data_IF_557946567196
#
_entry.id   IF_557946567196
#
_cell.length_a   1.000
_cell.length_b   1.000
_cell.length_c   1.000
_cell.angle_alpha   90.00
_cell.angle_beta   90.00
_cell.angle_gamma   90.00
#
_symmetry.space_group_name_H-M   'P 1'
#
loop_
_entity.id
_entity.type
_entity.pdbx_description
1 polymer ?
#
# COMPACT_ATOMS: atom_id res chain seq x y z
N UNK A 1 -7.26 5.48 10.95
CA UNK A 1 -5.61 5.54 10.67
C UNK A 1 -5.50 6.60 9.36
N UNK A 2 -4.00 7.52 9.18
CA UNK A 2 -4.00 8.19 8.39
C UNK A 2 -3.50 7.66 7.32
N UNK A 3 -2.92 6.47 6.88
CA UNK A 3 -2.85 5.63 5.73
C UNK A 3 -4.40 5.74 5.00
N UNK A 4 -5.06 4.80 5.53
CA UNK A 4 -6.41 4.75 4.83
C UNK A 4 -7.19 5.80 4.46
N UNK A 5 -6.88 7.17 5.25
CA UNK A 5 -7.80 8.27 4.70
C UNK A 5 -6.85 8.94 3.84
N UNK A 6 -5.43 8.73 3.35
CA UNK A 6 -5.10 9.23 2.67
C UNK A 6 -4.80 8.49 1.15
N UNK A 7 -5.48 7.15 1.05
CA UNK A 7 -5.33 6.06 0.03
C UNK A 7 -6.69 6.41 -0.66
N UNK A 8 -7.80 7.07 0.55
CA UNK A 8 -9.35 6.89 -0.53
C UNK A 8 -9.09 8.37 -1.24
N UNK A 9 -8.19 9.56 -0.38
CA UNK A 9 -7.82 10.63 -1.57
C UNK A 9 -6.82 10.30 -2.68
N UNK A 10 -6.24 9.43 -2.74
CA UNK A 10 -5.26 9.04 -3.76
C UNK A 10 -6.61 8.50 -4.98
N UNK A 11 -6.63 7.65 -4.46
CA UNK A 11 -8.51 6.80 -5.08
C UNK A 11 -9.21 7.84 -5.79
N UNK A 12 -9.78 8.99 -5.24
CA UNK A 12 -10.25 9.98 -6.42
C UNK A 12 -9.74 10.84 -6.96
N UNK A 13 -8.28 10.87 -6.77
CA UNK A 13 -7.33 11.42 -8.13
C UNK A 13 -6.92 10.58 -8.89
N UNK A 14 -6.80 9.10 -8.20
CA UNK A 14 -6.41 8.34 -9.63
C UNK A 14 -7.58 7.31 -9.84
N UNK A 15 -8.57 6.98 -10.51
CA UNK A 15 -9.98 5.94 -10.18
C UNK A 15 -9.25 4.81 -10.73
N UNK A 16 -7.67 4.49 -11.48
CA UNK A 16 -7.14 3.27 -11.34
C UNK A 16 -6.75 2.83 -10.24
N UNK A 17 -6.12 3.62 -9.74
CA UNK A 17 -5.73 3.07 -8.47
C UNK A 17 -6.95 1.59 -7.36
N UNK A 18 -6.77 0.60 -7.33
CA UNK A 18 -7.09 -0.46 -6.69
C UNK A 18 -6.68 -0.25 -5.66
N UNK A 19 -6.99 -0.59 -4.65
CA UNK A 19 -7.03 -0.66 -2.89
C UNK A 19 -7.90 -1.67 -2.53
N UNK A 20 -6.50 -2.61 -1.90
CA UNK A 20 -7.31 -3.91 -0.84
C UNK A 20 -6.43 -3.87 0.45
N UNK A 21 -7.72 -4.12 1.45
CA UNK A 21 -7.34 -4.13 2.33
C UNK A 21 -7.20 -5.35 2.96
N UNK A 22 -5.99 -6.13 3.03
CA UNK A 22 -6.13 -7.09 3.86
C UNK A 22 -5.95 -7.52 5.62
N UNK A 23 -6.85 -7.97 6.43
CA UNK A 23 -6.62 -8.37 7.33
C UNK A 23 -5.66 -9.26 8.05
N UNK A 24 -4.43 -8.85 8.19
CA UNK A 24 -3.11 -9.69 8.45
C UNK A 24 -3.48 -10.88 9.52
N UNK A 25 -4.15 -10.14 10.35
CA UNK A 25 -4.67 -11.42 11.57
C UNK A 25 -5.70 -12.63 11.08
N UNK A 26 -6.47 -12.04 10.00
CA UNK A 26 -7.72 -13.21 9.57
C UNK A 26 -6.13 -14.01 8.68
N UNK A 27 -5.38 -13.67 7.81
CA UNK A 27 -4.26 -14.83 7.01
C UNK A 27 -2.52 -14.73 7.62
N UNK A 28 -2.84 -15.08 8.93
CA UNK A 28 -1.33 -14.51 9.33
C UNK A 28 -0.15 -15.29 8.52
N UNK A 29 -0.44 -16.56 7.69
CA UNK A 29 0.27 -17.81 6.77
C UNK A 29 0.75 -16.91 5.79
N UNK A 30 -0.32 -15.74 5.13
CA UNK A 30 0.11 -15.20 4.48
C UNK A 30 0.95 -14.15 4.26
N UNK A 31 0.46 -13.30 5.21
CA UNK A 31 1.62 -12.37 5.58
C UNK A 31 2.68 -11.87 5.98
N UNK A 32 3.10 -13.75 6.71
CA UNK A 32 4.46 -13.84 6.32
C UNK A 32 5.17 -14.12 5.56
N UNK A 33 4.61 -15.08 4.54
CA UNK A 33 5.06 -15.16 3.21
C UNK A 33 5.62 -14.49 2.74
N UNK A 34 4.67 -13.06 2.57
CA UNK A 34 5.07 -11.90 1.95
C UNK A 34 5.57 -10.77 2.17
N UNK A 35 6.63 -11.27 3.49
CA UNK A 35 7.57 -10.61 4.47
C UNK A 35 6.79 -9.53 5.51
N UNK A 36 5.66 -9.46 5.37
CA UNK A 36 4.64 -8.36 6.62
C UNK A 36 4.94 -9.08 7.66
N UNK A 37 5.99 -8.43 8.04
CA UNK A 37 6.09 -8.42 10.18
C UNK A 37 5.76 -7.64 10.93
N UNK A 38 5.47 -5.96 10.11
CA UNK A 38 4.95 -4.89 10.70
C UNK A 38 3.50 -4.40 10.47
N UNK A 39 3.05 -3.58 10.97
CA UNK A 39 2.14 -2.67 10.56
C UNK A 39 2.01 -1.20 10.75
N UNK A 40 1.55 0.10 9.96
CA UNK A 40 1.10 -0.69 8.63
C UNK A 40 2.45 -0.93 7.72
N UNK A 41 1.49 -1.77 6.82
CA UNK A 41 2.56 -1.93 5.33
C UNK A 41 1.66 -1.78 4.73
N UNK A 42 2.11 -0.92 3.06
CA UNK A 42 1.54 -1.25 1.97
C UNK A 42 2.36 -2.23 1.09
N UNK A 43 1.67 -2.60 0.11
CA UNK A 43 2.60 -3.54 -0.81
C UNK A 43 1.68 -3.25 -2.54
N UNK A 44 2.44 -3.40 -3.00
CA UNK A 44 2.51 -3.32 -4.70
C UNK A 44 2.98 -4.59 -5.36
N UNK A 45 2.82 -5.28 -6.58
CA UNK A 45 3.05 -6.04 -6.70
C UNK A 45 4.60 -6.80 -6.39
N UNK A 46 5.31 -5.45 -6.80
CA UNK A 46 7.33 -5.71 -6.54
C UNK A 46 7.46 -5.07 -5.69
N UNK A 47 6.75 -4.06 -5.15
CA UNK A 47 7.26 -3.41 -3.66
C UNK A 47 6.83 -3.25 -2.67
N UNK A 48 7.40 -2.93 -1.58
CA UNK A 48 7.03 -2.76 -0.31
C UNK A 48 6.93 -1.50 0.46
N UNK A 49 6.25 -0.73 1.15
CA UNK A 49 6.28 0.32 1.87
C UNK A 49 6.05 -0.30 3.16
N UNK A 50 6.66 -0.22 4.22
CA UNK A 50 6.43 -0.58 5.75
C UNK A 50 7.25 0.12 6.40
N UNK A 51 6.73 0.58 7.58
CA UNK A 51 7.16 1.67 8.92
C UNK A 51 6.32 1.86 10.23
N UNK A 52 6.53 2.41 10.82
CA UNK A 52 5.80 2.62 12.44
C UNK A 52 4.90 4.50 11.99
N UNK A 53 5.06 4.88 11.08
CA UNK A 53 4.70 5.85 10.23
C UNK A 53 4.82 6.14 8.97
N UNK A 54 4.23 6.04 8.28
CA UNK A 54 3.76 6.76 6.73
C UNK A 54 3.49 7.79 6.84
N UNK A 55 4.27 8.83 6.57
CA UNK A 55 3.55 10.20 6.16
C UNK A 55 2.74 9.99 4.72
N UNK A 56 1.43 11.10 4.65
CA UNK A 56 0.87 11.47 3.61
C UNK A 56 1.95 11.45 2.41
N UNK A 57 3.31 12.20 2.05
CA UNK A 57 4.23 12.12 1.06
C UNK A 57 4.43 10.79 0.68
N UNK A 58 4.92 10.08 1.81
CA UNK A 58 5.77 8.70 1.16
C UNK A 58 4.59 8.16 1.07
N UNK A 59 3.68 8.10 1.14
CA UNK A 59 2.20 7.00 0.26
C UNK A 59 2.25 7.53 -0.55
N UNK A 60 2.22 8.88 -0.45
CA UNK A 60 1.75 9.45 -2.32
C UNK A 60 2.50 9.22 -3.28
N UNK A 61 4.12 9.43 -3.17
CA UNK A 61 4.99 8.85 -3.93
C UNK A 61 5.16 7.17 -4.02
N UNK A 62 4.74 6.52 -3.06
CA UNK A 62 4.48 5.26 -3.37
C UNK A 62 3.51 4.64 -4.54
N UNK A 63 2.68 5.26 -4.07
CA UNK A 63 1.00 5.03 -5.04
C UNK A 63 1.96 5.59 -6.39
N UNK A 64 2.21 6.83 -6.46
CA UNK A 64 2.93 7.40 -7.75
C UNK A 64 3.68 6.51 -8.81
N UNK A 65 4.83 5.53 -8.13
CA UNK A 65 5.71 4.68 -8.49
C UNK A 65 5.39 3.42 -9.02
N UNK A 66 4.11 3.75 -8.13
CA UNK A 66 2.90 2.12 -8.61
C UNK A 66 2.13 2.02 -9.38
N UNK A 67 1.91 2.71 -9.54
CA UNK A 67 0.85 3.47 -11.21
C UNK A 67 2.00 4.16 -12.23
N UNK A 68 3.20 4.41 -12.33
CA UNK A 68 3.77 4.49 -13.21
C UNK A 68 4.61 2.94 -13.41
N UNK A 69 4.83 1.80 -12.76
CA UNK A 69 5.13 0.49 -13.43
C UNK A 69 3.67 0.02 -13.97
N UNK A 70 2.89 0.43 -13.27
CA UNK A 70 1.90 -0.49 -13.90
C UNK A 70 1.59 -0.33 -15.34
N UNK A 71 1.97 0.98 -15.48
CA UNK A 71 1.83 1.59 -17.29
C UNK A 71 2.63 1.29 -18.50
N UNK A 72 4.12 0.52 -17.84
CA UNK A 72 4.98 0.47 -18.10
C UNK A 72 5.01 -1.39 -18.51
N UNK A 73 4.24 -1.96 -18.46
CA UNK A 73 4.54 -3.15 -17.97
C UNK A 73 3.04 -3.97 -19.22
#
# INVERSE_FOLDING_TARGET
MIVGRELTKLQKEFPELEITKVDIMAQPLKSLKQGITMIPTLTTGQETLSGFMLSSSRIRDFVLHALEQSKSS
#
